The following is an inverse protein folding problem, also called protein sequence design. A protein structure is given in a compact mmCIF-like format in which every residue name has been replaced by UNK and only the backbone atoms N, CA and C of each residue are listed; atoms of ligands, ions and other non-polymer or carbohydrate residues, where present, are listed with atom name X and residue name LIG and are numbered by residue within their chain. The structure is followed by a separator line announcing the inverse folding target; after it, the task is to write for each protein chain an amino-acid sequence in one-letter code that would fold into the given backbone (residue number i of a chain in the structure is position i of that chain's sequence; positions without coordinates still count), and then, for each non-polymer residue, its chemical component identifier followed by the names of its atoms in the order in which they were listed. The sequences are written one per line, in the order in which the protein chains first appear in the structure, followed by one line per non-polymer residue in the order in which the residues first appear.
data_IF_286957546497
#
_entry.id   IF_286957546497
#
_cell.length_a   1.000
_cell.length_b   1.000
_cell.length_c   1.000
_cell.angle_alpha   90.00
_cell.angle_beta   90.00
_cell.angle_gamma   90.00
#
_symmetry.space_group_name_H-M   'P 1'
#
loop_
_entity.id
_entity.type
_entity.pdbx_description
1 polymer ?
#
# COMPACT_ATOMS: atom_id res chain seq x y z
N UNK A 1 26.48 -35.35 27.01
CA UNK A 1 25.66 -35.30 26.08
C UNK A 1 24.32 -35.00 26.14
N UNK A 2 23.55 -35.75 27.29
CA UNK A 2 22.58 -35.11 27.33
C UNK A 2 21.95 -33.58 28.13
N UNK A 3 22.97 -33.11 28.55
CA UNK A 3 22.97 -32.03 29.12
C UNK A 3 23.09 -31.15 28.06
N UNK A 4 23.67 -31.35 26.73
CA UNK A 4 23.75 -30.26 25.52
C UNK A 4 22.68 -30.69 24.78
N UNK A 5 21.66 -31.41 25.02
CA UNK A 5 20.68 -31.63 23.61
C UNK A 5 19.55 -30.60 25.02
N UNK A 6 19.60 -30.95 26.02
CA UNK A 6 18.57 -30.29 26.96
C UNK A 6 18.58 -28.79 26.73
N UNK A 7 19.58 -28.28 26.92
CA UNK A 7 20.38 -26.96 26.51
C UNK A 7 19.81 -26.38 25.15
N UNK A 8 20.38 -27.23 23.87
CA UNK A 8 19.50 -26.83 22.66
C UNK A 8 18.15 -27.02 22.31
N UNK A 9 17.41 -27.87 22.75
CA UNK A 9 16.11 -27.85 22.67
C UNK A 9 15.31 -26.73 23.28
N UNK A 10 16.14 -26.53 24.76
CA UNK A 10 15.44 -25.02 25.28
C UNK A 10 15.47 -23.81 24.41
N UNK A 11 16.84 -23.81 24.09
CA UNK A 11 16.99 -22.42 23.52
C UNK A 11 16.08 -22.30 22.15
N UNK A 12 16.08 -23.66 21.45
CA UNK A 12 15.07 -23.82 20.00
C UNK A 12 13.43 -23.38 20.65
N UNK A 13 12.92 -24.35 21.20
CA UNK A 13 11.77 -23.53 22.15
C UNK A 13 11.35 -21.85 22.12
N UNK A 14 13.02 -21.23 22.47
CA UNK A 14 12.37 -19.46 23.38
C UNK A 14 12.86 -18.94 22.11
N UNK A 15 13.38 -19.42 20.95
CA UNK A 15 13.36 -18.60 20.23
C UNK A 15 12.29 -18.81 18.91
N UNK A 16 11.41 -19.58 18.89
CA UNK A 16 9.77 -19.92 18.17
C UNK A 16 9.14 -19.38 18.89
N UNK A 17 9.14 -19.04 19.94
CA UNK A 17 8.28 -17.80 21.25
C UNK A 17 8.61 -17.03 20.97
N UNK A 18 9.60 -16.66 20.60
CA UNK A 18 10.24 -15.40 20.09
C UNK A 18 9.77 -14.65 18.91
N UNK A 19 9.68 -15.73 18.07
CA UNK A 19 9.60 -15.72 16.31
C UNK A 19 7.97 -15.36 15.91
N UNK A 20 7.41 -16.25 16.88
CA UNK A 20 5.30 -16.19 17.03
C UNK A 20 4.99 -15.02 17.69
N UNK A 21 5.66 -14.23 19.00
CA UNK A 21 5.52 -12.71 19.43
C UNK A 21 5.60 -11.91 18.33
N UNK A 22 6.62 -11.74 17.40
CA UNK A 22 6.94 -11.12 16.40
C UNK A 22 6.01 -11.08 15.35
N UNK A 23 5.28 -12.21 15.05
CA UNK A 23 4.55 -12.50 14.63
C UNK A 23 3.69 -11.79 14.77
N UNK A 24 3.17 -11.80 16.06
CA UNK A 24 1.42 -11.32 16.38
C UNK A 24 1.60 -9.84 16.25
N UNK A 25 2.84 -9.49 16.67
CA UNK A 25 3.07 -7.46 16.82
C UNK A 25 3.49 -7.08 15.54
N UNK A 26 3.98 -7.68 14.53
CA UNK A 26 3.35 -7.27 12.99
C UNK A 26 2.28 -7.51 12.84
N UNK A 27 1.21 -8.55 13.08
CA UNK A 27 -0.13 -8.50 12.68
C UNK A 27 -0.82 -7.49 13.40
N UNK A 28 -0.47 -6.98 14.49
CA UNK A 28 -1.58 -6.03 15.52
C UNK A 28 -1.13 -4.86 14.58
N UNK A 29 0.40 -4.15 14.27
CA UNK A 29 0.71 -3.10 13.20
C UNK A 29 -0.03 -3.24 11.88
N UNK A 30 -0.16 -4.51 11.23
CA UNK A 30 -0.82 -4.43 10.12
C UNK A 30 -2.05 -4.10 10.35
N UNK A 31 -3.58 -4.63 11.10
CA UNK A 31 -4.08 -4.23 11.30
C UNK A 31 -4.65 -3.21 11.81
N UNK A 32 -3.66 -2.19 12.41
CA UNK A 32 -3.65 -0.85 13.16
C UNK A 32 -3.22 -0.27 11.50
N UNK A 33 -2.62 -0.19 10.94
CA UNK A 33 -2.68 0.62 9.49
C UNK A 33 -3.70 0.38 8.65
N UNK A 34 -3.97 -1.05 8.20
CA UNK A 34 -5.23 -1.18 7.47
C UNK A 34 -6.62 -0.29 8.08
N UNK A 35 -6.89 -0.37 9.24
CA UNK A 35 -7.92 0.00 9.67
C UNK A 35 -7.76 1.79 9.71
N UNK A 36 -6.36 2.60 10.25
CA UNK A 36 -6.29 3.65 10.00
C UNK A 36 -6.58 4.56 8.24
N UNK A 37 -6.00 3.20 7.25
CA UNK A 37 -6.03 3.58 6.01
C UNK A 37 -7.69 3.95 5.41
N UNK A 38 -7.89 2.93 5.96
CA UNK A 38 -9.60 2.52 5.29
C UNK A 38 -10.45 4.07 5.97
N UNK A 39 -10.22 4.49 7.35
CA UNK A 39 -10.27 5.79 7.89
C UNK A 39 -10.59 6.59 7.13
N UNK A 40 -9.20 6.92 6.40
CA UNK A 40 -8.29 7.94 5.86
C UNK A 40 -9.76 8.06 4.45
N UNK A 41 -10.24 7.31 4.00
CA UNK A 41 -11.20 7.88 3.27
C UNK A 41 -12.57 8.27 3.41
N UNK A 42 -12.91 8.11 4.56
CA UNK A 42 -14.08 8.39 5.43
C UNK A 42 -13.79 9.62 5.71
N UNK A 43 -12.67 10.50 6.16
CA UNK A 43 -11.91 11.61 6.59
C UNK A 43 -12.11 12.52 5.49
N UNK A 44 -11.76 11.72 4.42
CA UNK A 44 -11.14 12.70 2.64
C UNK A 44 -13.06 13.23 2.60
N UNK A 45 -13.95 12.04 2.71
CA UNK A 45 -15.11 12.73 1.73
C UNK A 45 -15.48 13.54 2.61
N UNK A 46 -15.41 13.34 4.15
CA UNK A 46 -15.94 14.49 4.74
C UNK A 46 -15.24 16.03 4.74
N UNK A 47 -14.22 15.93 4.30
CA UNK A 47 -13.23 17.16 4.21
C UNK A 47 -13.77 17.85 2.99
N UNK A 48 -13.41 17.15 1.79
CA UNK A 48 -14.21 17.50 0.36
C UNK A 48 -15.59 17.56 0.11
N UNK A 49 -16.30 17.20 1.30
CA UNK A 49 -17.83 17.49 1.31
C UNK A 49 -17.50 18.80 2.15
N UNK A 50 -17.17 19.34 3.06
CA UNK A 50 -17.16 20.41 3.44
C UNK A 50 -16.88 21.56 2.71
N UNK A 51 -15.63 21.12 2.49
CA UNK A 51 -15.03 22.41 1.50
C UNK A 51 -16.10 22.60 0.12
N UNK A 52 -16.87 21.53 -0.82
CA UNK A 52 -17.60 22.09 -1.72
C UNK A 52 -18.66 22.48 -1.35
N UNK A 53 -19.36 21.84 -0.34
CA UNK A 53 -20.53 22.81 0.22
C UNK A 53 -20.00 24.52 1.00
N UNK A 54 -19.17 24.60 1.30
CA UNK A 54 -18.51 25.94 1.60
C UNK A 54 -18.64 26.95 0.27
N UNK A 55 -17.75 26.17 -0.25
CA UNK A 55 -16.84 27.04 -1.69
C UNK A 55 -18.36 27.52 -2.39
N UNK A 56 -19.09 26.33 -3.19
CA UNK A 56 -20.32 26.49 -3.65
C UNK A 56 -21.85 27.48 -3.13
N UNK A 57 -21.55 27.98 -2.00
CA UNK A 57 -22.93 28.52 -1.63
C UNK A 57 -22.65 30.07 -2.16
N UNK A 58 -21.27 30.50 -2.04
CA UNK A 58 -21.53 31.86 -2.51
C UNK A 58 -20.12 32.08 -3.61
N UNK A 59 -20.28 32.82 -4.73
CA UNK A 59 -19.40 33.28 -5.26
C UNK A 59 -17.89 33.81 -4.60
N UNK A 60 -18.07 34.75 -3.76
CA UNK A 60 -16.91 34.77 -3.09
C UNK A 60 -16.32 33.80 -2.45
N UNK A 61 -16.75 32.70 -1.99
CA UNK A 61 -15.86 31.97 -1.60
C UNK A 61 -15.51 30.55 -2.97
N UNK A 62 -15.04 30.95 -4.06
CA UNK A 62 -14.60 30.05 -4.94
C UNK A 62 -13.32 29.63 -5.05
N UNK A 63 -12.46 30.83 -3.92
CA UNK A 63 -11.30 30.25 -4.05
C UNK A 63 -11.09 29.64 -2.42
N UNK A 64 -11.54 28.65 -1.66
CA UNK A 64 -11.89 28.09 -1.09
C UNK A 64 -11.94 26.41 -1.62
N UNK A 65 -12.43 26.27 -3.23
CA UNK A 65 -11.49 25.13 -4.22
C UNK A 65 -10.21 25.12 -4.05
N UNK A 66 -9.49 26.05 -3.88
CA UNK A 66 -8.02 25.76 -4.12
C UNK A 66 -7.77 24.78 -2.61
N UNK A 67 -8.12 24.73 -2.08
CA UNK A 67 -8.11 24.14 -0.56
C UNK A 67 -8.49 23.15 -1.13
N UNK A 68 -8.90 21.98 -1.84
CA UNK A 68 -8.92 20.60 -2.57
C UNK A 68 -7.95 20.65 -3.01
N UNK A 69 -6.68 20.67 -3.75
CA UNK A 69 -5.37 20.21 -4.11
C UNK A 69 -4.67 19.71 -3.08
N UNK A 70 -4.79 20.55 -1.99
CA UNK A 70 -3.91 20.10 -0.62
C UNK A 70 -3.66 19.65 0.22
N UNK A 71 -5.44 19.64 0.26
CA UNK A 71 -6.33 18.11 1.31
C UNK A 71 -6.08 17.26 0.33
N UNK A 72 -6.39 17.00 -1.02
CA UNK A 72 -5.95 15.82 -1.69
C UNK A 72 -4.73 15.79 -1.70
N UNK A 73 -3.58 16.29 -1.80
CA UNK A 73 -2.23 15.59 -1.67
C UNK A 73 -1.77 15.41 -0.68
N UNK A 74 -2.14 15.75 0.95
CA UNK A 74 -1.64 15.32 2.07
C UNK A 74 -2.58 13.64 2.10
N UNK A 75 -3.71 13.53 1.91
CA UNK A 75 -4.53 12.49 2.40
C UNK A 75 -4.08 11.58 1.68
N UNK A 76 -3.62 11.76 0.04
CA UNK A 76 -3.09 11.14 -0.31
C UNK A 76 -1.94 10.07 -0.30
N UNK A 77 -1.00 11.41 0.15
CA UNK A 77 0.26 10.98 0.56
C UNK A 77 0.38 10.10 1.64
N UNK A 78 -0.83 10.76 2.52
CA UNK A 78 -0.88 9.84 3.92
C UNK A 78 -0.76 8.45 3.67
N UNK A 79 -2.10 8.41 2.84
CA UNK A 79 -2.87 6.89 2.49
C UNK A 79 -1.61 6.41 1.62
N UNK A 80 -0.95 6.21 1.05
CA UNK A 80 0.30 5.71 -0.14
C UNK A 80 1.19 5.08 0.91
N UNK A 81 1.29 6.27 1.48
CA UNK A 81 2.86 5.60 2.66
C UNK A 81 2.32 4.63 3.82
N UNK A 82 1.06 4.29 4.55
CA UNK A 82 0.43 3.39 4.92
C UNK A 82 0.42 2.15 3.84
N UNK A 83 -0.03 2.40 2.98
CA UNK A 83 0.09 0.97 1.93
C UNK A 83 1.06 1.06 1.89
N UNK A 84 2.51 1.35 1.57
CA UNK A 84 3.62 0.75 1.47
C UNK A 84 4.13 0.26 2.76
N UNK A 85 3.83 1.11 3.81
CA UNK A 85 4.38 0.01 5.15
C UNK A 85 3.17 -0.95 5.01
N UNK A 86 1.60 -1.15 4.92
CA UNK A 86 1.38 -2.52 5.02
C UNK A 86 2.06 -3.68 3.99
N UNK A 87 2.25 -3.31 2.75
CA UNK A 87 2.54 -4.16 2.11
C UNK A 87 4.39 -4.43 2.32
N UNK A 88 5.02 -3.69 3.22
CA UNK A 88 6.82 -4.01 3.56
C UNK A 88 6.40 -5.29 4.67
N UNK A 89 5.71 -4.76 5.66
CA UNK A 89 5.38 -6.18 6.86
C UNK A 89 4.69 -6.74 5.88
N UNK A 90 3.84 -7.18 5.29
CA UNK A 90 3.59 -8.64 4.20
C UNK A 90 4.44 -8.96 4.08
N UNK A 91 5.34 -8.03 3.33
CA UNK A 91 7.07 -8.94 2.63
C UNK A 91 7.51 -9.64 3.83
N UNK A 92 8.14 -9.00 4.87
CA UNK A 92 8.67 -8.95 5.67
C UNK A 92 8.04 -10.48 6.37
N UNK A 93 6.87 -10.75 7.10
CA UNK A 93 6.53 -11.74 7.45
C UNK A 93 6.96 -13.06 6.32
N UNK A 94 6.24 -12.94 5.10
CA UNK A 94 6.92 -13.84 4.10
C UNK A 94 8.16 -14.20 3.63
N UNK A 95 8.42 -13.55 3.67
CA UNK A 95 9.98 -13.51 2.99
C UNK A 95 11.51 -14.09 4.10
N UNK A 96 10.67 -13.68 5.51
CA UNK A 96 11.63 -13.68 6.25
C UNK A 96 11.15 -14.57 8.02
N UNK A 97 10.42 -13.86 8.80
CA UNK A 97 9.64 -14.84 9.72
C UNK A 97 8.98 -16.07 9.23
N UNK A 98 8.09 -15.95 7.82
CA UNK A 98 7.89 -17.60 7.87
C UNK A 98 9.43 -18.58 7.08
N UNK A 99 10.18 -17.55 6.83
CA UNK A 99 11.37 -19.08 5.92
C UNK A 99 11.67 -19.20 7.83
N UNK A 100 12.36 -18.57 8.60
CA UNK A 100 12.60 -18.95 9.77
C UNK A 100 12.07 -19.60 10.85
N UNK A 101 10.28 -19.87 10.51
CA UNK A 101 9.52 -20.97 11.02
C UNK A 101 9.71 -22.23 10.48
N UNK A 102 9.36 -22.29 9.31
CA UNK A 102 9.78 -23.43 8.52
C UNK A 102 10.99 -24.26 8.94
N UNK A 103 12.49 -23.25 8.97
CA UNK A 103 13.27 -23.70 8.94
C UNK A 103 13.60 -24.90 10.82
N UNK A 104 12.69 -23.89 11.77
CA UNK A 104 13.05 -24.00 13.15
C UNK A 104 11.80 -25.42 12.96
N UNK A 105 10.90 -25.44 12.67
CA UNK A 105 9.88 -26.72 12.52
C UNK A 105 10.33 -28.03 12.06
N UNK A 106 11.64 -27.82 10.81
CA UNK A 106 11.80 -29.50 10.18
C UNK A 106 10.76 -29.00 8.85
N UNK A 107 10.10 -28.28 8.57
CA UNK A 107 9.17 -28.32 7.20
C UNK A 107 8.41 -29.00 7.67
N UNK A 108 7.91 -30.09 8.69
CA UNK A 108 7.47 -30.98 9.20
C UNK A 108 5.50 -30.36 9.32
N UNK A 109 5.60 -29.38 9.46
CA UNK A 109 4.06 -28.86 9.44
C UNK A 109 3.88 -27.11 8.58
N UNK A 110 3.07 -27.15 7.70
CA UNK A 110 2.88 -26.05 7.36
C UNK A 110 2.08 -24.84 7.73
N UNK A 111 2.72 -23.84 8.45
CA UNK A 111 2.48 -23.10 9.25
C UNK A 111 2.46 -21.28 8.51
N UNK A 112 1.43 -20.75 8.71
CA UNK A 112 0.66 -20.06 7.92
C UNK A 112 0.16 -20.28 6.70
N UNK A 113 -0.77 -21.64 6.83
CA UNK A 113 -1.47 -22.18 5.44
C UNK A 113 -2.43 -21.12 4.90
N UNK A 114 -3.47 -20.34 5.75
CA UNK A 114 -3.98 -19.47 5.20
C UNK A 114 -2.94 -18.40 4.23
N UNK A 115 -1.78 -17.79 4.46
CA UNK A 115 -1.59 -16.96 3.99
C UNK A 115 -0.96 -16.94 2.57
N UNK A 116 -0.42 -18.72 2.50
CA UNK A 116 -0.63 -19.16 1.26
C UNK A 116 -1.71 -19.34 0.54
N UNK A 117 -2.85 -19.58 0.96
CA UNK A 117 -3.84 -20.21 0.21
C UNK A 117 -4.70 -18.56 -0.40
N UNK A 118 -4.63 -17.61 0.34
CA UNK A 118 -4.83 -16.42 0.23
C UNK A 118 -4.08 -15.73 -1.40
N UNK A 119 -2.51 -16.20 -1.47
CA UNK A 119 -2.07 -15.82 -2.04
C UNK A 119 -2.16 -16.24 -3.17
N UNK A 120 -2.48 -17.32 -3.97
CA UNK A 120 -2.99 -17.59 -5.28
C UNK A 120 -4.34 -17.34 -5.72
N UNK A 121 -5.03 -15.88 -5.67
CA UNK A 121 -5.85 -15.34 -6.07
C UNK A 121 -5.67 -14.90 -7.86
N UNK A 122 -6.34 -15.52 -8.83
CA UNK A 122 -5.96 -15.51 -9.97
C UNK A 122 -6.67 -13.51 -10.40
N UNK A 123 -7.64 -13.25 -10.07
CA UNK A 123 -7.82 -11.56 -9.76
C UNK A 123 -7.23 -10.81 -9.15
N UNK A 124 -6.23 -10.73 -8.37
CA UNK A 124 -5.13 -9.88 -7.91
C UNK A 124 -4.92 -8.99 -8.67
N UNK A 125 -4.27 -9.05 -9.97
CA UNK A 125 -4.44 -8.06 -10.96
C UNK A 125 -5.59 -7.11 -10.95
N UNK A 126 -6.35 -7.66 -11.05
CA UNK A 126 -7.67 -7.27 -11.44
C UNK A 126 -8.27 -5.97 -10.33
N UNK A 127 -7.73 -6.64 -9.26
CA UNK A 127 -7.96 -5.59 -7.68
C UNK A 127 -6.95 -5.23 -7.52
N UNK A 128 -5.86 -4.85 -8.32
CA UNK A 128 -4.44 -3.88 -8.22
C UNK A 128 -4.76 -2.70 -9.11
N UNK A 129 -5.48 -2.69 -9.88
CA UNK A 129 -5.95 -2.01 -11.49
C UNK A 129 -7.35 -1.55 -10.81
N UNK A 130 -8.17 -2.00 -10.09
CA UNK A 130 -9.70 -1.21 -9.29
C UNK A 130 -8.88 -0.32 -8.26
N UNK A 131 -8.45 -0.69 -7.43
CA UNK A 131 -7.64 0.28 -6.61
C UNK A 131 -7.20 1.20 -7.00
N UNK A 132 -6.07 1.41 -7.75
CA UNK A 132 -5.54 2.22 -8.33
C UNK A 132 -6.47 3.62 -9.37
N UNK A 133 -7.42 2.83 -10.13
CA UNK A 133 -8.47 3.63 -10.21
C UNK A 133 -9.61 4.06 -9.23
N UNK A 134 -9.30 3.77 -8.20
CA UNK A 134 -10.30 4.46 -6.79
C UNK A 134 -9.20 5.38 -6.13
N UNK A 135 -7.77 5.59 -6.30
CA UNK A 135 -7.09 5.89 -5.34
C UNK A 135 -6.87 7.19 -6.36
N UNK A 136 -6.59 6.90 -7.60
CA UNK A 136 -6.75 8.24 -9.02
C UNK A 136 -7.69 9.30 -8.44
N UNK A 137 -9.39 8.55 -8.14
CA UNK A 137 -10.37 8.98 -8.35
C UNK A 137 -10.68 9.53 -7.00
N UNK A 138 -10.31 9.52 -5.82
CA UNK A 138 -10.25 9.83 -4.65
C UNK A 138 -9.61 10.82 -3.94
N UNK A 139 -8.12 10.89 -4.54
CA UNK A 139 -6.57 11.37 -4.07
C UNK A 139 -6.67 12.34 -5.02
N UNK A 140 -6.78 12.15 -6.48
CA UNK A 140 -6.51 13.08 -7.49
C UNK A 140 -7.17 14.03 -8.08
N UNK A 141 -8.08 12.94 -8.49
CA UNK A 141 -9.66 13.75 -9.18
C UNK A 141 -10.32 14.75 -8.74
N UNK A 142 -10.24 14.80 -7.27
CA UNK A 142 -10.81 16.44 -6.78
C UNK A 142 -9.98 17.40 -6.75
N UNK A 143 -8.94 17.09 -6.34
CA UNK A 143 -7.94 18.64 -7.16
C UNK A 143 -7.84 18.61 -8.42
N UNK A 144 -8.13 18.09 -9.31
CA UNK A 144 -7.78 18.63 -10.68
C UNK A 144 -9.26 19.50 -11.00
N UNK A 145 -10.10 18.88 -10.67
CA UNK A 145 -11.65 18.91 -10.39
C UNK A 145 -11.55 20.50 -9.94
N UNK A 146 -11.37 20.55 -8.85
CA UNK A 146 -11.38 21.73 -8.24
C UNK A 146 -10.57 22.89 -9.03
N UNK A 147 -9.29 22.30 -9.05
CA UNK A 147 -8.35 23.78 -10.26
C UNK A 147 -9.14 23.99 -11.18
N UNK A 148 -9.98 23.01 -12.07
CA UNK A 148 -10.36 23.61 -13.10
C UNK A 148 -12.22 24.01 -12.98
N UNK A 149 -12.73 24.00 -11.54
CA UNK A 149 -13.99 24.93 -11.40
C UNK A 149 -13.42 26.18 -11.31
N UNK A 150 -12.11 26.27 -10.35
CA UNK A 150 -12.53 27.76 -9.90
C UNK A 150 -11.50 28.64 -11.02
N UNK A 151 -10.58 27.91 -12.12
CA UNK A 151 -10.26 28.94 -13.14
C UNK A 151 -11.69 28.92 -14.21
N UNK A 152 -12.88 28.24 -13.94
CA UNK A 152 -13.98 28.64 -15.06
C UNK A 152 -14.85 29.78 -14.14
N UNK A 153 -14.63 29.37 -12.73
CA UNK A 153 -15.80 30.24 -11.62
C UNK A 153 -15.19 31.34 -11.80
N UNK A 154 -13.80 31.57 -11.15
CA UNK A 154 -13.11 33.01 -10.68
C UNK A 154 -12.79 33.88 -11.93
N UNK A 155 -12.89 35.45 -11.24
CA UNK A 155 -12.91 36.10 -12.44
C UNK A 155 -11.57 36.87 -12.52
N UNK A 156 -11.44 36.90 -11.12
CA UNK A 156 -9.94 37.41 -10.63
C UNK A 156 -8.78 36.71 -11.32
N UNK A 157 -7.77 37.23 -11.57
CA UNK A 157 -6.66 36.21 -11.98
C UNK A 157 -5.58 37.08 -11.81
N UNK A 158 -4.78 37.13 -10.82
CA UNK A 158 -3.42 37.56 -10.22
C UNK A 158 -2.37 36.58 -10.67
N UNK A 159 -0.67 36.94 -10.45
CA UNK A 159 0.10 36.37 -10.53
C UNK A 159 0.72 35.35 -9.61
N UNK A 160 0.33 35.83 -8.33
CA UNK A 160 0.15 34.87 -7.54
C UNK A 160 -0.40 33.99 -6.90
N UNK A 161 -1.99 33.78 -7.96
CA UNK A 161 -2.80 32.81 -8.22
C UNK A 161 -1.92 31.77 -9.05
N UNK A 162 -1.83 32.17 -10.12
CA UNK A 162 -0.63 31.63 -11.04
C UNK A 162 0.69 30.45 -10.40
N UNK A 163 0.95 31.09 -9.82
CA UNK A 163 2.05 30.47 -8.87
C UNK A 163 1.71 29.36 -8.36
N UNK A 164 0.52 29.90 -7.29
CA UNK A 164 -0.26 28.71 -6.75
C UNK A 164 -0.80 27.52 -7.59
N UNK A 165 -1.58 27.72 -8.22
CA UNK A 165 -1.83 26.83 -9.36
C UNK A 165 -1.02 26.03 -9.95
N UNK A 166 -0.11 26.59 -10.73
CA UNK A 166 1.41 25.80 -11.06
C UNK A 166 1.89 24.86 -10.09
N UNK A 167 1.97 25.20 -8.52
CA UNK A 167 2.33 24.54 -6.99
C UNK A 167 1.98 23.22 -6.82
N UNK A 168 0.13 23.76 -6.76
CA UNK A 168 -1.07 22.90 -6.67
C UNK A 168 -0.87 21.39 -7.76
N UNK A 169 -0.78 21.92 -9.21
CA UNK A 169 -0.49 20.81 -10.43
C UNK A 169 0.33 20.12 -9.85
N UNK A 170 1.58 20.64 -9.49
CA UNK A 170 3.00 20.13 -9.52
C UNK A 170 2.61 19.20 -8.18
N UNK A 171 2.37 19.10 -7.14
CA UNK A 171 1.81 18.23 -5.94
C UNK A 171 0.85 17.42 -6.01
N UNK A 172 -0.03 17.54 -7.47
CA UNK A 172 -1.16 16.42 -8.18
C UNK A 172 -0.35 15.80 -8.43
N UNK A 173 0.34 15.90 -9.81
CA UNK A 173 1.01 15.28 -10.60
C UNK A 173 2.29 14.28 -9.71
N UNK A 174 3.03 15.09 -8.79
CA UNK A 174 3.72 13.96 -8.10
C UNK A 174 3.10 12.80 -7.35
N UNK A 175 1.45 13.58 -6.66
CA UNK A 175 0.82 12.52 -6.08
C UNK A 175 0.20 10.74 -7.02
N UNK A 176 0.21 12.09 -8.07
CA UNK A 176 -0.57 10.80 -9.40
C UNK A 176 0.70 9.64 -9.59
N UNK A 177 2.13 10.35 -9.72
CA UNK A 177 2.74 9.64 -10.31
C UNK A 177 3.56 8.30 -9.20
N UNK A 178 3.25 8.69 -7.49
CA UNK A 178 4.00 8.34 -6.86
C UNK A 178 2.63 7.12 -6.88
N UNK A 179 1.54 7.57 -6.90
CA UNK A 179 0.08 6.16 -6.90
C UNK A 179 0.76 5.11 -7.97
N UNK A 180 0.97 5.51 -9.05
CA UNK A 180 1.26 4.91 -9.83
C UNK A 180 2.40 4.06 -10.33
N UNK A 181 3.69 4.15 -9.57
CA UNK A 181 4.63 3.87 -9.45
C UNK A 181 4.49 2.31 -8.29
N UNK A 182 3.63 2.49 -7.31
CA UNK A 182 3.17 2.03 -5.83
C UNK A 182 2.10 0.96 -6.21
N UNK A 183 1.59 1.50 -7.51
CA UNK A 183 0.13 0.26 -8.01
C UNK A 183 1.07 -1.36 -8.50
N UNK A 184 2.40 -1.38 -8.49
CA UNK A 184 2.87 -2.89 -8.66
C UNK A 184 2.53 -3.46 -9.60
N UNK A 185 2.36 -2.94 -11.11
CA UNK A 185 1.73 -3.19 -11.93
C UNK A 185 3.00 -4.62 -12.75
N UNK A 186 3.96 -4.47 -12.14
CA UNK A 186 5.25 -5.38 -11.93
C UNK A 186 4.81 -6.90 -12.31
N UNK A 187 4.04 -7.68 -13.43
CA UNK A 187 3.75 -8.63 -13.64
C UNK A 187 4.84 -9.75 -12.78
N UNK A 188 4.64 -10.64 -11.16
CA UNK A 188 5.50 -11.49 -10.86
C UNK A 188 5.69 -12.10 -12.17
N UNK A 189 7.41 -12.48 -12.20
CA UNK A 189 7.97 -13.31 -13.16
C UNK A 189 7.39 -14.48 -13.06
N UNK A 190 6.12 -15.06 -14.26
CA UNK A 190 5.61 -16.16 -14.03
C UNK A 190 6.61 -17.17 -13.37
N UNK A 191 6.30 -17.91 -12.39
CA UNK A 191 6.43 -18.93 -11.91
C UNK A 191 6.64 -20.24 -13.00
N UNK A 192 5.89 -20.32 -13.74
CA UNK A 192 5.96 -21.06 -14.79
C UNK A 192 7.09 -20.97 -16.02
N UNK A 193 7.20 -19.34 -15.65
CA UNK A 193 8.69 -19.14 -16.25
C UNK A 193 10.17 -19.99 -15.95
N UNK A 194 10.20 -19.90 -14.84
CA UNK A 194 11.05 -20.74 -13.87
C UNK A 194 11.07 -21.92 -13.76
N UNK A 195 9.71 -22.67 -13.76
CA UNK A 195 9.24 -24.19 -13.46
C UNK A 195 9.49 -24.85 -14.71
N UNK A 196 9.56 -24.03 -15.95
CA UNK A 196 9.82 -24.61 -17.70
C UNK A 196 11.30 -24.31 -17.30
N UNK A 197 12.31 -23.55 -16.95
CA UNK A 197 13.60 -23.26 -17.18
C UNK A 197 14.16 -24.41 -16.04
N UNK A 198 13.75 -25.06 -14.96
CA UNK A 198 14.16 -25.87 -14.05
C UNK A 198 13.69 -27.56 -15.01
N UNK A 199 12.91 -27.59 -15.88
CA UNK A 199 12.31 -28.78 -16.38
C UNK A 199 12.45 -28.91 -17.26
N UNK A 200 13.38 -27.95 -17.77
CA UNK A 200 14.25 -27.96 -19.17
C UNK A 200 15.96 -28.19 -19.16
N UNK A 201 15.95 -28.45 -17.82
CA UNK A 201 17.85 -28.64 -17.33
C UNK A 201 17.73 -30.42 -17.61
N UNK A 202 18.65 -30.99 -18.56
CA UNK A 202 18.55 -32.27 -18.39
C UNK A 202 19.40 -32.57 -17.63
N UNK A 203 18.72 -33.82 -16.72
CA UNK A 203 19.63 -34.58 -15.66
C UNK A 203 20.60 -35.22 -16.34
N UNK A 204 21.69 -34.85 -15.75
CA UNK A 204 22.76 -35.05 -15.81
C UNK A 204 23.08 -35.96 -14.61
N UNK A 205 22.79 -37.07 -14.81
CA UNK A 205 23.05 -38.40 -14.12
C UNK A 205 24.10 -38.97 -14.22
N UNK A 206 25.11 -39.39 -13.24
CA UNK A 206 26.12 -40.21 -13.84
C UNK A 206 26.75 -40.60 -14.30
N UNK A 207 28.76 -40.43 -14.44
CA UNK A 207 29.41 -41.21 -14.34
C UNK A 207 30.16 -41.26 -12.82
#
# INVERSE_FOLDING_TARGET
MERSENESSRKHSALLTILLQEYEKLKDEQIARIGFRDNLIYVTLGVFGAILSFSLVDPEHYFALLVLPWTSFILGWTYLVNDEKISSLGRHIRNVLRLQLEEMTGGSIELLGWERAHRNDKHRLRRKFEQLAIDILTFVGPGIAAICAFLVLAKEQSKELWLLLLLESGCLLLLLFEIYVYADMKRSPNIEAIEATIASEPSETNT
#
